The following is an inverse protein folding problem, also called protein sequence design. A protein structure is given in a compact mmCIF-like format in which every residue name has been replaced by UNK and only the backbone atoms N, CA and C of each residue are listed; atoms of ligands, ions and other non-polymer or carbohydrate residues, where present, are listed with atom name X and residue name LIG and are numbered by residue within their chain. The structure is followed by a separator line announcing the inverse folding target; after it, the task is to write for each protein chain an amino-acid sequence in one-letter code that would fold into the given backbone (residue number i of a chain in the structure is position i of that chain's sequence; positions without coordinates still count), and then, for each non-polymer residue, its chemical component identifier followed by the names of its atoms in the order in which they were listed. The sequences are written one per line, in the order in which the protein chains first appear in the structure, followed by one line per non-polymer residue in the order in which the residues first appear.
data_IF_458734829958
#
_entry.id   IF_458734829958
#
_cell.length_a   1.000
_cell.length_b   1.000
_cell.length_c   1.000
_cell.angle_alpha   90.00
_cell.angle_beta   90.00
_cell.angle_gamma   90.00
#
_symmetry.space_group_name_H-M   'P 1'
#
loop_
_entity.id
_entity.type
_entity.pdbx_description
1 polymer ?
#
# COMPACT_ATOMS: atom_id res chain seq x y z
N UNK A 1 7.19 -21.06 21.49
CA UNK A 1 6.25 -20.77 20.66
C UNK A 1 7.55 -19.14 19.86
N UNK A 2 7.76 -19.39 19.02
CA UNK A 2 9.17 -18.47 18.70
C UNK A 2 9.34 -17.94 16.69
N UNK A 3 8.19 -18.93 16.13
CA UNK A 3 8.63 -18.53 14.88
C UNK A 3 6.81 -18.47 14.02
N UNK A 4 6.04 -18.46 14.54
CA UNK A 4 4.86 -18.00 13.74
C UNK A 4 4.27 -16.68 13.52
N UNK A 5 5.01 -15.59 14.60
CA UNK A 5 5.11 -14.74 14.51
C UNK A 5 6.11 -13.45 13.46
N UNK A 6 7.16 -13.90 12.58
CA UNK A 6 7.81 -13.63 12.20
C UNK A 6 7.37 -12.56 10.72
N UNK A 7 5.71 -13.33 10.45
CA UNK A 7 5.68 -12.61 8.91
C UNK A 7 4.20 -12.46 9.35
N UNK A 8 3.75 -11.98 9.55
CA UNK A 8 2.39 -11.16 10.21
C UNK A 8 1.87 -10.61 8.52
N UNK A 9 0.51 -10.52 8.27
CA UNK A 9 0.29 -10.20 6.91
C UNK A 9 0.35 -8.55 7.19
N UNK A 10 0.58 -7.85 8.07
CA UNK A 10 0.62 -6.39 8.49
C UNK A 10 2.05 -5.91 8.53
N UNK A 11 3.28 -6.75 8.73
CA UNK A 11 4.41 -7.02 8.91
C UNK A 11 4.64 -6.82 7.16
N UNK A 12 4.45 -8.13 6.69
CA UNK A 12 4.46 -7.62 5.08
C UNK A 12 4.12 -6.62 4.15
N UNK A 13 2.78 -5.98 4.71
CA UNK A 13 2.59 -5.15 4.25
C UNK A 13 3.32 -3.62 4.60
N UNK A 14 3.50 -3.86 5.82
CA UNK A 14 4.41 -2.57 6.22
C UNK A 14 6.36 -2.87 5.17
N UNK A 15 6.71 -3.46 5.06
CA UNK A 15 8.00 -3.60 3.99
C UNK A 15 7.31 -3.66 2.92
N UNK A 16 6.39 -3.79 1.95
CA UNK A 16 5.86 -3.63 0.79
C UNK A 16 5.88 -2.42 0.43
N UNK A 17 5.15 -1.55 1.57
CA UNK A 17 4.84 0.15 1.48
C UNK A 17 6.25 0.76 1.22
N UNK A 18 7.36 0.01 2.40
CA UNK A 18 8.36 0.82 2.60
C UNK A 18 9.04 0.39 1.27
N UNK A 19 9.33 -0.62 0.52
CA UNK A 19 9.63 -0.62 -1.13
C UNK A 19 9.19 -0.31 -1.76
N UNK A 20 7.83 -0.21 -2.05
CA UNK A 20 7.18 0.70 -2.66
C UNK A 20 7.72 2.03 -2.77
N UNK A 21 7.49 2.62 -1.66
CA UNK A 21 7.94 4.23 -1.57
C UNK A 21 9.61 4.51 -2.10
N UNK A 22 10.34 3.27 -2.02
CA UNK A 22 11.60 3.35 -2.65
C UNK A 22 11.69 3.77 -4.13
N UNK A 23 10.68 2.71 -5.10
CA UNK A 23 11.02 2.60 -6.46
C UNK A 23 10.01 4.30 -7.06
N UNK A 24 9.15 4.27 -5.76
CA UNK A 24 8.62 5.70 -6.30
C UNK A 24 9.40 6.70 -6.18
N UNK A 25 10.25 6.85 -4.89
CA UNK A 25 11.01 8.31 -4.96
C UNK A 25 12.58 8.34 -6.11
N UNK A 26 12.68 6.76 -6.25
CA UNK A 26 13.99 6.42 -7.12
C UNK A 26 13.08 6.64 -8.70
N UNK A 27 12.03 7.09 -8.90
CA UNK A 27 11.40 7.63 -10.21
C UNK A 27 11.52 5.71 -10.94
N UNK A 28 11.23 4.61 -10.44
CA UNK A 28 11.43 3.70 -11.08
C UNK A 28 9.73 3.36 -11.13
N UNK A 29 9.26 3.67 -12.30
CA UNK A 29 7.73 3.87 -12.60
C UNK A 29 7.64 2.33 -12.98
N UNK A 30 8.29 1.89 -13.22
CA UNK A 30 8.19 0.70 -13.96
C UNK A 30 7.79 -0.96 -12.47
N UNK A 31 8.41 -0.57 -11.80
CA UNK A 31 8.77 -1.21 -10.50
C UNK A 31 7.06 -0.78 -10.07
N UNK A 32 7.66 0.38 -9.34
CA UNK A 32 6.31 1.23 -8.78
C UNK A 32 4.97 0.72 -9.25
N UNK A 33 4.61 0.82 -10.54
CA UNK A 33 3.71 0.08 -11.12
C UNK A 33 3.14 -1.66 -10.87
N UNK A 34 4.27 -2.34 -10.63
CA UNK A 34 4.26 -3.40 -10.41
C UNK A 34 3.85 -3.81 -9.02
N UNK A 35 4.40 -2.72 -8.11
CA UNK A 35 3.93 -3.03 -6.69
C UNK A 35 2.72 -3.13 -6.60
N UNK A 36 2.04 -1.80 -7.05
CA UNK A 36 1.18 -1.49 -7.37
C UNK A 36 -0.10 -2.37 -7.89
N UNK A 37 0.12 -2.78 -8.87
CA UNK A 37 -0.78 -4.11 -9.29
C UNK A 37 -0.55 -5.49 -8.59
N UNK A 38 0.27 -5.64 -7.76
CA UNK A 38 0.42 -6.60 -7.06
C UNK A 38 -0.46 -6.27 -5.82
N UNK A 39 -0.43 -5.71 -5.12
CA UNK A 39 -1.36 -5.13 -4.14
C UNK A 39 -2.62 -4.86 -4.28
N UNK A 40 -3.20 -4.46 -5.31
CA UNK A 40 -4.26 -4.23 -6.09
C UNK A 40 -5.23 -5.61 -6.00
N UNK A 41 -4.41 -6.20 -6.57
CA UNK A 41 -4.41 -8.01 -6.78
C UNK A 41 -4.65 -8.68 -5.37
N UNK A 42 -4.01 -8.52 -4.77
CA UNK A 42 -4.23 -8.69 -3.25
C UNK A 42 -5.26 -8.35 -2.83
N UNK A 43 -5.21 -6.98 -2.80
CA UNK A 43 -6.48 -6.52 -2.20
C UNK A 43 -7.97 -7.34 -2.81
N UNK A 44 -8.26 -7.47 -3.77
CA UNK A 44 -9.09 -7.74 -4.66
C UNK A 44 -9.34 -9.11 -4.21
N UNK A 45 -8.43 -9.74 -4.25
CA UNK A 45 -9.14 -11.42 -4.26
C UNK A 45 -8.47 -11.64 -2.59
N UNK A 46 -7.74 -10.90 -1.20
CA UNK A 46 -7.35 -11.75 -0.33
C UNK A 46 -8.43 -11.69 0.87
N UNK A 47 -8.14 -12.34 1.65
CA UNK A 47 -8.77 -12.55 2.42
C UNK A 47 -9.24 -10.88 3.57
N UNK A 48 -10.43 -10.99 4.36
CA UNK A 48 -10.75 -9.52 5.55
C UNK A 48 -9.20 -9.56 5.98
N UNK A 49 -8.60 -10.21 6.71
CA UNK A 49 -7.72 -9.91 7.58
C UNK A 49 -6.46 -9.24 6.26
N UNK A 50 -6.44 -9.70 5.22
CA UNK A 50 -5.21 -9.07 3.75
C UNK A 50 -6.04 -7.50 3.57
N UNK A 51 -7.14 -7.38 3.19
CA UNK A 51 -7.83 -6.39 2.89
C UNK A 51 -7.58 -5.37 4.16
N UNK A 52 -7.51 -5.34 5.50
CA UNK A 52 -7.30 -4.68 6.46
C UNK A 52 -6.11 -4.19 6.38
N UNK A 53 -5.21 -5.23 6.12
CA UNK A 53 -3.75 -5.04 6.90
C UNK A 53 -3.06 -4.00 5.20
N UNK A 54 -3.79 -4.09 3.95
CA UNK A 54 -3.65 -3.08 2.63
C UNK A 54 -4.09 -1.79 3.17
N UNK A 55 -5.74 -1.44 3.66
CA UNK A 55 -5.79 -0.52 3.73
C UNK A 55 -5.31 0.36 4.68
N UNK A 56 -5.44 -0.30 5.98
CA UNK A 56 -4.51 0.44 7.07
C UNK A 56 -3.23 0.65 7.56
N UNK A 57 -2.44 -0.35 6.51
CA UNK A 57 -0.63 -0.13 6.54
C UNK A 57 -0.55 -0.17 5.07
N UNK A 58 -0.75 -0.91 4.74
CA UNK A 58 -0.19 -0.48 3.09
C UNK A 58 -0.35 0.83 2.25
N UNK A 59 -1.74 1.31 2.23
CA UNK A 59 -2.58 2.57 1.53
C UNK A 59 -1.92 3.49 2.37
N UNK A 60 -2.46 3.61 3.50
CA UNK A 60 -1.73 4.60 4.64
C UNK A 60 -0.41 5.02 5.02
N UNK A 61 0.69 4.72 4.92
CA UNK A 61 1.85 4.35 4.97
C UNK A 61 2.63 5.04 3.90
N UNK A 62 1.99 4.54 2.71
CA UNK A 62 1.82 4.72 1.11
C UNK A 62 1.70 6.39 0.88
N UNK A 63 0.65 6.34 1.35
CA UNK A 63 -0.09 7.78 1.23
C UNK A 63 0.47 8.78 1.78
N UNK A 64 1.02 8.55 3.08
CA UNK A 64 1.36 9.45 3.99
C UNK A 64 2.73 9.60 3.32
N UNK A 65 3.89 9.22 3.12
CA UNK A 65 4.81 9.51 2.44
C UNK A 65 4.96 10.12 0.80
N UNK A 66 3.87 9.77 0.15
CA UNK A 66 3.84 10.39 -0.97
C UNK A 66 3.20 11.88 -1.02
N UNK A 67 2.23 12.27 -0.22
CA UNK A 67 1.99 13.33 0.02
C UNK A 67 3.18 14.23 0.91
N UNK A 68 4.38 14.01 1.62
CA UNK A 68 4.97 14.91 2.23
C UNK A 68 6.07 14.80 0.84
N UNK A 69 6.56 13.94 0.33
CA UNK A 69 7.18 14.73 -1.34
C UNK A 69 6.14 15.32 -2.25
N UNK A 70 5.13 15.81 -2.00
CA UNK A 70 4.12 16.56 -2.90
C UNK A 70 3.90 15.72 -4.15
N UNK A 71 3.65 14.24 -3.71
CA UNK A 71 3.65 13.27 -5.36
C UNK A 71 1.91 13.20 -5.28
N UNK A 72 1.40 13.13 -6.38
CA UNK A 72 0.11 12.83 -6.25
C UNK A 72 -0.45 11.57 -6.15
N UNK A 73 -0.61 11.11 -5.04
CA UNK A 73 -1.64 10.02 -4.96
C UNK A 73 -2.70 9.58 -5.39
N UNK A 74 -3.28 10.60 -5.70
CA UNK A 74 -4.73 9.80 -6.85
C UNK A 74 -4.56 9.21 -7.96
N UNK A 75 -3.35 9.71 -8.90
CA UNK A 75 -2.52 9.56 -10.03
C UNK A 75 -1.40 8.21 -10.47
N UNK A 76 -1.04 7.85 -9.07
CA UNK A 76 -0.19 6.74 -8.39
C UNK A 76 -1.02 5.67 -8.40
N UNK A 77 -2.68 5.49 -7.52
CA UNK A 77 -3.05 4.53 -7.15
C UNK A 77 -3.95 4.30 -8.19
N UNK A 78 -3.73 2.37 -7.92
CA UNK A 78 -4.50 2.01 -9.14
C UNK A 78 -6.41 1.96 -8.58
N UNK A 79 -7.17 1.92 -8.96
CA UNK A 79 -8.64 2.02 -9.15
C UNK A 79 -9.02 1.66 -7.81
N UNK A 80 -8.49 0.32 -6.88
CA UNK A 80 -9.33 -0.38 -5.64
C UNK A 80 -8.80 0.52 -4.48
N UNK A 81 -7.35 0.73 -4.67
CA UNK A 81 -6.63 1.41 -3.91
C UNK A 81 -6.71 2.72 -3.49
N UNK A 82 -6.66 3.48 -4.59
CA UNK A 82 -7.54 4.85 -4.59
C UNK A 82 -8.80 5.03 -4.27
N UNK A 83 -9.77 4.10 -4.19
CA UNK A 83 -10.72 4.46 -3.49
C UNK A 83 -10.99 3.93 -1.93
N UNK A 84 -9.98 2.85 -1.94
CA UNK A 84 -9.50 2.99 -0.07
C UNK A 84 -8.92 4.42 0.75
N UNK A 85 -8.12 5.12 -0.33
CA UNK A 85 -7.37 5.88 -0.08
C UNK A 85 -8.33 7.22 0.27
N UNK A 86 -8.87 7.26 -0.87
CA UNK A 86 -10.18 8.02 -1.03
C UNK A 86 -11.09 8.21 0.45
N UNK A 87 -11.40 6.81 1.16
CA UNK A 87 -12.47 6.75 2.32
C UNK A 87 -11.87 7.06 3.48
N UNK A 88 -10.02 7.48 3.08
CA UNK A 88 -9.39 7.32 4.57
C UNK A 88 -8.83 8.78 4.73
N UNK A 89 -9.28 9.47 3.34
CA UNK A 89 -8.89 10.88 3.69
C UNK A 89 -10.27 11.78 3.84
N UNK A 90 -11.71 11.06 3.65
CA UNK A 90 -13.18 11.75 3.84
C UNK A 90 -13.84 11.42 4.84
N UNK A 91 -12.91 10.56 5.67
CA UNK A 91 -13.60 9.96 7.15
C UNK A 91 -13.21 10.87 8.16
N UNK A 92 -14.32 12.19 8.08
CA UNK A 92 -14.29 12.83 9.03
C UNK A 92 -15.73 12.74 10.00
#
# INVERSE_FOLDING_TARGET
MRNKLRNSVYKQMQQFAALTVTFVLSGNAERTKRCLNAVEKLYLNGSYQTRNAITNVYVYNLSMILELHHIDVQKIFPAALRAEYIKQINAY
#
